data_IF_239340900306
#
_entry.id   IF_239340900306
#
_cell.length_a   1.000
_cell.length_b   1.000
_cell.length_c   1.000
_cell.angle_alpha   90.00
_cell.angle_beta   90.00
_cell.angle_gamma   90.00
#
_symmetry.space_group_name_H-M   'P 1'
#
loop_
_entity.id
_entity.type
_entity.pdbx_description
1 polymer ?
#
# COMPACT_ATOMS: atom_id res chain seq x y z
N UNK A 1 0.14 1.20 20.81
CA UNK A 1 1.61 1.03 20.41
C UNK A 1 2.06 -0.17 19.32
N UNK A 2 2.01 -0.58 18.55
CA UNK A 2 2.87 -1.75 17.93
C UNK A 2 4.22 -1.58 18.18
N UNK A 3 4.66 -3.32 18.76
CA UNK A 3 5.77 -3.11 19.17
C UNK A 3 5.95 -4.69 18.45
N UNK A 4 7.50 -4.53 17.29
CA UNK A 4 7.84 -5.58 16.69
C UNK A 4 8.28 -6.69 18.04
N UNK A 5 7.77 -8.10 17.22
CA UNK A 5 8.20 -8.99 18.60
C UNK A 5 9.42 -9.73 18.46
N UNK A 6 10.20 -9.32 17.30
CA UNK A 6 11.55 -9.60 17.16
C UNK A 6 12.62 -8.38 17.16
N UNK A 7 12.60 -7.58 17.25
CA UNK A 7 13.74 -5.93 17.77
C UNK A 7 12.72 -5.16 19.04
N UNK A 8 11.36 -5.92 19.36
CA UNK A 8 11.04 -5.10 20.46
C UNK A 8 11.28 -3.69 20.09
N UNK A 9 11.14 -2.74 18.81
CA UNK A 9 11.28 -1.67 18.61
C UNK A 9 9.85 -0.95 18.85
N UNK A 10 9.17 0.08 19.31
CA UNK A 10 7.75 0.28 19.22
C UNK A 10 7.56 1.51 18.51
N UNK A 11 6.52 1.30 17.59
CA UNK A 11 5.92 2.63 16.81
C UNK A 11 4.80 3.29 17.37
N UNK A 12 4.93 4.15 17.64
CA UNK A 12 3.50 5.22 18.02
C UNK A 12 2.36 4.92 16.79
N UNK A 13 1.20 4.34 17.40
CA UNK A 13 -0.13 3.95 17.04
C UNK A 13 -0.39 4.60 15.49
N UNK A 14 -0.26 6.14 16.12
CA UNK A 14 -0.15 7.31 14.87
C UNK A 14 0.43 6.38 14.10
N UNK A 15 1.20 5.75 13.67
CA UNK A 15 1.88 5.46 12.59
C UNK A 15 1.65 4.24 11.68
N UNK A 16 1.55 3.17 12.58
CA UNK A 16 0.78 2.11 11.85
C UNK A 16 -0.50 2.41 11.34
N UNK A 17 -1.72 2.58 12.34
CA UNK A 17 -2.94 3.75 11.67
C UNK A 17 -2.99 4.51 11.00
N UNK A 18 -2.21 5.27 10.62
CA UNK A 18 -2.13 6.64 9.68
C UNK A 18 -1.44 5.44 8.47
N UNK A 19 -0.17 4.84 8.19
CA UNK A 19 0.13 3.49 7.26
C UNK A 19 -0.53 2.70 6.96
N UNK A 20 -1.94 2.62 7.66
CA UNK A 20 -3.11 1.18 7.21
C UNK A 20 -4.07 2.35 6.68
N UNK A 21 -4.49 3.67 6.71
CA UNK A 21 -5.31 4.41 6.91
C UNK A 21 -4.62 4.80 4.92
N UNK A 22 -3.86 5.28 5.28
CA UNK A 22 -2.75 5.21 3.77
C UNK A 22 -2.74 4.03 2.93
N UNK A 23 -2.32 2.80 3.28
CA UNK A 23 -2.55 2.10 2.29
C UNK A 23 -4.07 1.27 2.13
N UNK A 24 -5.05 1.37 2.82
CA UNK A 24 -6.30 1.27 2.44
C UNK A 24 -6.56 2.75 0.99
N UNK A 25 -6.27 3.78 1.32
CA UNK A 25 -6.83 4.67 0.32
C UNK A 25 -5.56 4.39 -0.86
N UNK A 26 -4.54 3.91 -0.52
CA UNK A 26 -4.04 3.58 -1.93
C UNK A 26 -5.25 2.36 -3.03
N UNK A 27 -5.11 1.35 -2.00
CA UNK A 27 -5.90 0.63 -2.40
C UNK A 27 -7.67 0.79 -3.46
N UNK A 28 -8.01 2.05 -2.46
CA UNK A 28 -9.34 2.18 -2.66
C UNK A 28 -9.10 3.22 -3.90
N UNK A 29 -8.20 3.76 -4.17
CA UNK A 29 -7.84 4.32 -5.34
C UNK A 29 -7.12 3.95 -6.96
N UNK A 30 -6.73 2.04 -6.31
CA UNK A 30 -5.75 1.81 -7.39
C UNK A 30 -7.00 1.30 -8.24
N UNK A 31 -6.44 1.13 -9.68
CA UNK A 31 -7.39 0.71 -10.77
C UNK A 31 -6.35 -0.50 -10.86
N UNK A 32 -7.14 -1.79 -11.40
CA UNK A 32 -6.59 -3.45 -11.44
C UNK A 32 -7.31 -3.27 -12.47
N UNK A 33 -6.05 -3.60 -13.68
CA UNK A 33 -6.65 -4.96 -15.14
C UNK A 33 -5.59 -5.92 -14.93
N UNK A 34 -6.78 -6.93 -15.14
CA UNK A 34 -6.43 -8.14 -15.81
C UNK A 34 -6.37 -8.25 -16.76
N UNK A 35 -4.78 -9.06 -17.40
CA UNK A 35 -4.19 -9.47 -18.88
C UNK A 35 -3.61 -10.60 -18.67
N UNK A 36 -5.01 -11.38 -19.36
CA UNK A 36 -4.56 -12.79 -19.47
C UNK A 36 -4.10 -13.95 -17.82
N UNK A 37 -3.02 -13.92 -17.72
CA UNK A 37 -2.91 -14.56 -16.19
C UNK A 37 -2.02 -13.50 -15.33
N UNK A 38 -1.69 -12.13 -15.29
CA UNK A 38 -1.30 -11.06 -14.59
C UNK A 38 -2.48 -10.17 -14.41
N UNK A 39 -2.35 -9.53 -13.26
CA UNK A 39 -3.11 -8.15 -12.93
C UNK A 39 -2.08 -6.81 -12.87
N UNK A 40 -2.45 -5.82 -13.08
CA UNK A 40 -1.63 -4.69 -13.38
C UNK A 40 -1.96 -4.30 -12.28
N UNK A 41 -1.57 -3.32 -11.11
CA UNK A 41 -2.58 -2.49 -9.69
C UNK A 41 -1.53 -1.18 -10.51
N UNK A 42 -2.36 -0.27 -10.65
CA UNK A 42 -1.58 1.34 -11.34
C UNK A 42 -2.80 2.32 -10.06
N UNK A 43 -2.50 3.51 -9.61
CA UNK A 43 -2.99 4.24 -9.38
C UNK A 43 -3.90 4.95 -10.43
N UNK A 44 -5.13 5.75 -10.30
CA UNK A 44 -6.15 5.82 -10.95
C UNK A 44 -6.05 7.25 -10.81
N UNK A 45 -5.90 7.49 -12.37
CA UNK A 45 -5.23 9.02 -12.72
C UNK A 45 -4.11 8.89 -13.07
N UNK A 46 -2.28 8.57 -12.08
CA UNK A 46 -1.41 8.53 -13.09
C UNK A 46 -1.36 8.05 -13.94
N UNK A 47 -0.61 8.48 -15.16
CA UNK A 47 0.01 8.27 -16.21
C UNK A 47 1.10 6.96 -15.90
N UNK A 48 0.95 5.76 -16.66
CA UNK A 48 1.62 4.82 -16.78
C UNK A 48 3.57 4.84 -16.51
N UNK A 49 3.54 5.22 -16.12
CA UNK A 49 5.40 4.59 -15.48
C UNK A 49 5.48 3.46 -15.53
N UNK A 50 6.05 3.03 -16.41
CA UNK A 50 6.61 1.69 -16.46
C UNK A 50 8.24 1.65 -16.05
N UNK A 51 8.21 1.20 -14.77
CA UNK A 51 9.62 0.41 -13.89
C UNK A 51 9.84 -0.35 -14.43
N UNK A 52 10.91 -0.31 -15.26
CA UNK A 52 11.51 -2.07 -16.06
C UNK A 52 12.46 -2.41 -14.81
#
# INVERSE_FOLDING_TARGET
MFRCPECGFTLPRDWDGAFGIFLKALRDTASVTLTGNSAIVALSGNNRKNVA
#
